data_IF_320960989080
#
_entry.id   IF_320960989080
#
_cell.length_a   1.000
_cell.length_b   1.000
_cell.length_c   1.000
_cell.angle_alpha   90.00
_cell.angle_beta   90.00
_cell.angle_gamma   90.00
#
_symmetry.space_group_name_H-M   'P 1'
#
loop_
_entity.id
_entity.type
_entity.pdbx_description
1 polymer ?
#
# COMPACT_ATOMS: atom_id res chain seq x y z
N UNK A 1 7.57 -0.28 -14.52
CA UNK A 1 8.19 -0.85 -14.03
C UNK A 1 7.55 -0.46 -11.87
N UNK A 2 7.63 -1.64 -11.51
CA UNK A 2 6.53 -2.29 -10.59
C UNK A 2 7.52 -1.93 -9.17
N UNK A 3 6.78 -1.75 -8.22
CA UNK A 3 7.80 -2.14 -6.77
C UNK A 3 6.49 -2.96 -5.95
N UNK A 4 7.39 -3.99 -5.43
CA UNK A 4 5.96 -4.65 -4.42
C UNK A 4 6.82 -4.58 -2.96
N UNK A 5 5.90 -4.65 -1.74
CA UNK A 5 6.38 -5.21 -0.50
C UNK A 5 5.14 -5.80 0.09
N UNK A 6 5.72 -6.52 0.89
CA UNK A 6 4.93 -7.37 1.86
C UNK A 6 5.37 -6.94 3.34
N UNK A 7 4.03 -7.79 4.15
CA UNK A 7 4.63 -7.77 5.33
C UNK A 7 3.70 -8.52 6.18
N UNK A 8 4.25 -9.38 7.23
CA UNK A 8 3.68 -10.16 7.89
C UNK A 8 4.01 -10.13 9.24
N UNK A 9 3.34 -9.89 10.24
CA UNK A 9 3.83 -9.78 11.80
C UNK A 9 2.80 -9.16 13.05
N UNK A 10 3.29 -8.51 13.94
CA UNK A 10 2.28 -8.38 14.89
C UNK A 10 1.79 -6.93 14.67
N UNK A 11 2.19 -6.22 13.74
CA UNK A 11 1.41 -4.74 13.73
C UNK A 11 0.81 -4.57 13.28
N UNK A 12 -0.31 -3.85 12.71
CA UNK A 12 -1.00 -3.02 11.77
C UNK A 12 -0.26 -3.53 10.15
N UNK A 13 -0.39 -4.33 9.15
CA UNK A 13 0.11 -4.20 7.75
C UNK A 13 0.00 -2.91 7.38
N UNK A 14 -0.82 -2.06 7.08
CA UNK A 14 -1.50 -1.25 6.16
C UNK A 14 -0.17 0.22 6.34
N UNK A 15 -0.38 0.73 7.18
CA UNK A 15 1.13 1.52 8.12
C UNK A 15 2.28 1.66 7.42
N UNK A 16 2.41 -0.04 7.70
CA UNK A 16 4.18 -0.28 7.60
C UNK A 16 4.30 -0.40 5.75
N UNK A 17 2.95 -0.62 4.98
CA UNK A 17 3.12 -0.63 3.53
C UNK A 17 2.68 0.33 3.17
N UNK A 18 2.56 1.47 3.38
CA UNK A 18 2.41 2.88 3.07
C UNK A 18 3.79 3.25 2.97
N UNK A 19 4.22 3.17 4.39
CA UNK A 19 5.55 3.79 4.38
C UNK A 19 6.55 3.32 3.96
N UNK A 20 6.64 1.91 3.34
CA UNK A 20 7.25 1.13 2.50
C UNK A 20 7.63 1.93 0.92
N UNK A 21 6.07 1.75 0.19
CA UNK A 21 5.75 2.05 -0.97
C UNK A 21 6.55 3.90 -1.18
N UNK A 22 5.90 4.63 -0.12
CA UNK A 22 6.84 5.90 -0.16
C UNK A 22 7.76 5.83 -0.26
N UNK A 23 9.10 5.35 0.78
CA UNK A 23 10.42 5.38 0.29
C UNK A 23 10.84 4.57 -0.85
N UNK A 24 9.67 4.21 -1.59
CA UNK A 24 10.47 3.60 -3.00
C UNK A 24 9.66 4.65 -4.27
N UNK A 25 9.24 5.46 -3.95
CA UNK A 25 8.62 7.12 -4.64
C UNK A 25 9.61 7.60 -5.64
N UNK A 26 10.72 7.77 -5.21
CA UNK A 26 11.98 8.60 -5.56
C UNK A 26 11.98 8.15 -7.01
N UNK A 27 11.51 6.90 -7.33
CA UNK A 27 11.69 6.75 -8.83
C UNK A 27 10.65 6.95 -9.59
N UNK A 28 9.39 8.00 -9.30
CA UNK A 28 8.71 7.90 -9.64
C UNK A 28 7.10 7.42 -9.40
N UNK A 29 6.29 7.23 -9.81
CA UNK A 29 4.97 7.16 -9.42
C UNK A 29 3.93 6.90 -10.56
N UNK A 30 2.64 6.59 -10.55
CA UNK A 30 1.63 6.48 -11.51
C UNK A 30 -0.03 5.90 -10.67
N UNK A 31 0.64 4.52 -10.18
CA UNK A 31 -0.48 3.98 -9.47
C UNK A 31 -0.27 3.37 -7.95
N UNK A 32 -0.99 3.36 -7.26
CA UNK A 32 -0.58 2.68 -5.80
C UNK A 32 -1.44 1.61 -5.19
N UNK A 33 -1.80 0.71 -4.38
CA UNK A 33 -2.39 -0.30 -4.10
C UNK A 33 -2.07 -0.95 -2.87
N UNK A 34 -3.17 -1.30 -1.76
CA UNK A 34 -2.80 -1.78 -0.53
C UNK A 34 -3.59 -3.24 -0.59
N UNK A 35 -3.31 -4.15 -0.21
CA UNK A 35 -4.53 -5.05 0.32
C UNK A 35 -4.22 -5.83 1.16
N UNK A 36 -5.04 -6.24 2.35
CA UNK A 36 -4.72 -6.77 3.91
C UNK A 36 -5.43 -7.82 3.49
N UNK A 37 -5.28 -9.03 4.60
CA UNK A 37 -6.03 -10.24 5.22
C UNK A 37 -6.55 -9.52 6.78
N UNK A 38 -7.90 -9.72 7.01
CA UNK A 38 -8.46 -9.76 8.27
C UNK A 38 -9.55 -10.50 8.39
N UNK A 39 -9.65 -11.44 8.96
CA UNK A 39 -10.62 -12.44 9.70
C UNK A 39 -11.32 -13.19 8.15
N UNK A 40 -10.66 -13.78 7.49
CA UNK A 40 -11.40 -14.35 6.13
C UNK A 40 -11.34 -13.78 5.20
N UNK A 41 -11.34 -12.37 5.45
CA UNK A 41 -11.80 -10.97 4.12
C UNK A 41 -10.21 -10.72 3.62
N UNK A 42 -10.26 -10.50 2.54
CA UNK A 42 -9.05 -9.68 1.64
C UNK A 42 -9.69 -7.96 1.70
N UNK A 43 -8.76 -7.61 2.23
CA UNK A 43 -9.50 -5.95 1.63
C UNK A 43 -8.59 -5.21 0.83
N UNK A 44 -9.25 -4.36 0.08
CA UNK A 44 -8.22 -3.89 -1.29
C UNK A 44 -8.86 -2.18 -1.23
N UNK A 45 -7.39 -1.35 -1.35
CA UNK A 45 -7.59 0.19 -1.58
C UNK A 45 -6.41 0.27 -2.61
N UNK A 46 -7.01 1.40 -3.76
CA UNK A 46 -5.79 1.29 -4.46
C UNK A 46 -6.54 3.18 -5.14
N UNK A 47 -5.47 3.87 -5.52
CA UNK A 47 -5.44 4.90 -7.08
C UNK A 47 -4.81 5.20 -7.35
N UNK A 48 -4.75 6.17 -8.30
CA UNK A 48 -3.75 6.86 -9.35
C UNK A 48 -3.09 8.06 -8.26
N UNK A 49 -2.16 8.20 -8.52
CA UNK A 49 -1.16 9.38 -7.69
C UNK A 49 -0.20 8.85 -6.94
N UNK A 50 0.38 10.05 -6.26
CA UNK A 50 1.58 9.16 -5.30
C UNK A 50 0.77 8.58 -3.67
N UNK A 51 1.68 7.92 -3.17
CA UNK A 51 0.98 7.62 -2.34
C UNK A 51 0.48 8.47 -1.47
N UNK A 52 1.38 9.75 -0.92
CA UNK A 52 0.51 10.55 -0.07
C UNK A 52 -0.86 10.56 -0.28
N UNK A 53 -1.13 10.94 -1.66
CA UNK A 53 -2.36 11.58 -2.35
C UNK A 53 -3.42 10.61 -2.06
N UNK A 54 -3.29 9.34 -2.50
CA UNK A 54 -3.98 7.97 -2.89
C UNK A 54 -4.09 7.70 -1.28
N UNK A 55 -3.15 7.80 0.06
CA UNK A 55 -3.60 7.37 1.44
C UNK A 55 -4.73 8.51 1.51
N UNK A 56 -4.58 9.94 1.07
CA UNK A 56 -5.29 10.69 1.78
C UNK A 56 -6.54 10.47 1.56
N UNK A 57 -7.20 10.25 0.03
CA UNK A 57 -7.79 10.02 -0.64
C UNK A 57 -9.09 8.42 -0.36
N UNK A 58 -8.58 7.64 -0.01
CA UNK A 58 -9.08 6.14 0.61
C UNK A 58 -8.62 5.51 1.48
N UNK A 59 -8.01 6.48 2.45
CA UNK A 59 -6.95 5.64 3.41
C UNK A 59 -6.55 4.20 3.87
N UNK A 60 -5.31 4.28 2.80
CA UNK A 60 -4.51 3.23 2.52
C UNK A 60 -4.19 2.34 4.17
N UNK A 61 -3.85 3.30 4.85
CA UNK A 61 -3.51 3.25 6.42
C UNK A 61 -3.88 2.71 7.35
N UNK A 62 -5.46 2.61 6.54
CA UNK A 62 -6.47 2.48 7.38
C UNK A 62 -7.04 1.12 7.40
N UNK A 63 -7.14 0.36 6.46
CA UNK A 63 -7.00 -1.41 6.40
C UNK A 63 -6.62 -1.68 7.09
N UNK A 64 -7.61 -3.14 8.08
CA UNK A 64 -7.08 -3.75 9.09
C UNK A 64 -6.77 -4.87 8.58
N UNK A 65 -5.96 -5.59 9.83
CA UNK A 65 -5.06 -6.84 9.52
C UNK A 65 -3.64 -6.66 9.94
N UNK A 66 -2.52 -8.29 9.50
CA UNK A 66 -1.87 -8.10 10.22
C UNK A 66 -0.63 -8.30 9.19
N UNK A 67 -1.25 -8.47 7.94
CA UNK A 67 -0.55 -9.44 7.15
C UNK A 67 -0.78 -8.82 5.70
N UNK A 68 -0.47 -8.19 4.99
CA UNK A 68 -0.93 -7.52 3.50
C UNK A 68 0.11 -7.24 2.40
N UNK A 69 0.19 -6.94 1.55
CA UNK A 69 1.11 -6.17 0.68
C UNK A 69 0.70 -4.65 -0.32
N UNK A 70 1.48 -4.07 -0.77
CA UNK A 70 1.53 -3.10 -1.40
C UNK A 70 2.03 -3.23 -2.30
N UNK A 71 1.66 -2.40 -3.61
CA UNK A 71 1.94 -2.25 -5.19
C UNK A 71 2.39 -0.98 -5.77
N UNK A 72 3.30 -0.69 -6.29
CA UNK A 72 2.68 0.65 -6.91
C UNK A 72 3.30 0.16 -8.13
N UNK A 73 2.97 0.86 -8.80
CA UNK A 73 3.43 0.63 -10.84
C UNK A 73 3.90 1.87 -11.21
N UNK A 74 4.99 2.34 -11.44
CA UNK A 74 5.62 3.43 -11.96
C UNK A 74 6.01 3.60 -13.38
N UNK A 75 5.37 4.74 -13.51
CA UNK A 75 5.71 5.78 -14.99
C UNK A 75 6.87 6.02 -15.47
N UNK A 76 7.36 5.30 -16.37
CA UNK A 76 9.01 6.05 -16.42
C UNK A 76 8.86 6.41 -17.99
#
# INVERSE_FOLDING_TARGET
MCSIIGYRGKNSAAPILVNGLQRMEYRGYDSVGIATKSKNQILLRKGIGKVVEVNNAVQLDELPGNIGIGLSLIHI
#
